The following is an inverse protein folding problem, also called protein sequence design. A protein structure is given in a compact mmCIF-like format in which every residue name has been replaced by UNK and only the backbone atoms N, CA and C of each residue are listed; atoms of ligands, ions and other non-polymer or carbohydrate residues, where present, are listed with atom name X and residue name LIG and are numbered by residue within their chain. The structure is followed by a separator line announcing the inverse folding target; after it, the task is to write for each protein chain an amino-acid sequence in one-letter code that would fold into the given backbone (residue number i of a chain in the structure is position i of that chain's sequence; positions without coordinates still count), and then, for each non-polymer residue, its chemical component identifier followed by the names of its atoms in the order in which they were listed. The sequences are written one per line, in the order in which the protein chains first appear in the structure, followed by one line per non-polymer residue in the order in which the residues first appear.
data_IF_866104025928
#
_entry.id   IF_866104025928
#
_cell.length_a   1.000
_cell.length_b   1.000
_cell.length_c   1.000
_cell.angle_alpha   90.00
_cell.angle_beta   90.00
_cell.angle_gamma   90.00
#
_symmetry.space_group_name_H-M   'P 1'
#
loop_
_entity.id
_entity.type
_entity.pdbx_description
1 polymer ?
#
# COMPACT_ATOMS: atom_id res chain seq x y z
N UNK A 1 -6.39 6.18 10.09
CA UNK A 1 -6.84 7.46 10.47
C UNK A 1 -5.85 8.69 10.30
N UNK A 2 -4.48 8.72 10.62
CA UNK A 2 -3.52 9.47 10.37
C UNK A 2 -4.24 10.69 8.93
N UNK A 3 -3.70 9.76 8.31
CA UNK A 3 -3.79 10.40 6.67
C UNK A 3 -5.23 10.98 6.22
N UNK A 4 -6.32 10.55 7.18
CA UNK A 4 -7.42 10.37 6.95
C UNK A 4 -7.85 12.37 7.75
N UNK A 5 -7.37 12.51 8.73
CA UNK A 5 -7.18 13.94 9.40
C UNK A 5 -6.81 14.73 8.44
N UNK A 6 -5.09 14.24 7.86
CA UNK A 6 -4.68 15.15 7.06
C UNK A 6 -5.32 15.87 5.70
N UNK A 7 -6.31 15.26 5.56
CA UNK A 7 -7.47 15.05 4.42
C UNK A 7 -8.01 16.12 4.36
N UNK A 8 -8.54 16.21 6.34
CA UNK A 8 -9.54 17.45 6.95
C UNK A 8 -8.50 18.85 7.30
N UNK A 9 -7.36 18.51 6.44
CA UNK A 9 -6.27 19.76 7.14
C UNK A 9 -6.06 19.45 8.87
N UNK A 10 -6.50 18.64 10.05
CA UNK A 10 -6.35 18.40 10.88
C UNK A 10 -4.85 17.23 11.58
N UNK A 11 -3.67 18.49 11.64
CA UNK A 11 -2.24 18.07 11.70
C UNK A 11 -2.67 17.29 13.66
N UNK A 12 -2.07 16.22 13.33
CA UNK A 12 -2.16 15.65 14.81
C UNK A 12 -1.73 13.90 14.51
N UNK A 13 -1.34 13.10 15.43
CA UNK A 13 -1.47 11.74 15.40
C UNK A 13 -2.39 11.05 15.83
N UNK A 14 -3.33 10.05 15.00
CA UNK A 14 -4.31 9.41 16.14
C UNK A 14 -3.73 8.34 16.71
N UNK A 15 -4.22 7.46 17.55
CA UNK A 15 -5.66 8.37 18.70
C UNK A 15 -5.79 10.31 19.13
N UNK A 16 -4.19 10.26 19.45
CA UNK A 16 -4.11 11.68 20.16
C UNK A 16 -4.53 12.56 20.15
N UNK A 17 -4.71 13.20 18.57
CA UNK A 17 -5.36 14.46 18.05
C UNK A 17 -6.88 14.38 18.28
N UNK A 18 -7.80 13.32 18.88
CA UNK A 18 -8.85 13.38 19.09
C UNK A 18 -9.33 14.07 20.86
N UNK A 19 -8.10 14.16 21.48
CA UNK A 19 -7.53 14.76 22.95
C UNK A 19 -7.19 16.14 23.24
N UNK A 20 -6.87 17.06 21.31
CA UNK A 20 -6.35 17.88 21.30
C UNK A 20 -6.87 18.83 21.76
N UNK A 21 -6.40 19.69 22.22
CA UNK A 21 -6.90 21.45 23.13
C UNK A 21 -7.17 22.17 22.11
N UNK A 22 -6.54 22.19 20.64
CA UNK A 22 -7.43 23.25 19.83
C UNK A 22 -8.03 22.57 18.78
N UNK A 23 -7.44 21.80 18.06
CA UNK A 23 -8.83 20.40 17.24
C UNK A 23 -9.35 19.54 17.88
N UNK A 24 -9.08 19.27 18.54
CA UNK A 24 -9.77 17.49 19.02
C UNK A 24 -11.51 18.05 18.92
N UNK A 25 -11.85 19.32 19.42
CA UNK A 25 -13.60 18.96 19.06
C UNK A 25 -13.59 18.36 17.45
N UNK A 26 -13.00 19.42 16.45
CA UNK A 26 -13.56 18.87 15.12
C UNK A 26 -12.54 17.98 14.77
N UNK A 27 -12.03 17.29 15.23
CA UNK A 27 -11.19 15.66 15.15
C UNK A 27 -12.07 15.18 15.39
N UNK A 28 -12.83 15.14 16.42
CA UNK A 28 -14.08 13.98 17.30
C UNK A 28 -15.39 13.99 16.54
N UNK A 29 -15.67 15.16 15.85
CA UNK A 29 -16.75 15.51 14.69
C UNK A 29 -16.93 14.84 13.52
N UNK A 30 -15.52 14.89 13.24
CA UNK A 30 -15.49 14.19 11.64
C UNK A 30 -15.14 12.70 11.88
N UNK A 31 -14.56 12.57 12.98
CA UNK A 31 -14.44 11.20 12.80
C UNK A 31 -15.64 10.44 13.19
N UNK A 32 -16.86 11.21 14.30
CA UNK A 32 -18.14 10.37 14.50
C UNK A 32 -18.43 10.45 13.28
N UNK A 33 -18.49 11.22 12.26
CA UNK A 33 -19.09 11.80 10.93
C UNK A 33 -18.37 10.29 10.10
N UNK A 34 -17.36 10.54 10.16
CA UNK A 34 -16.73 9.06 9.18
C UNK A 34 -16.89 7.69 9.46
N UNK A 35 -17.48 7.51 10.98
CA UNK A 35 -17.51 6.16 11.25
C UNK A 35 -19.29 6.06 11.19
N UNK A 36 -20.17 6.71 11.49
CA UNK A 36 -21.51 6.86 10.80
C UNK A 36 -21.68 6.24 9.11
N UNK A 37 -20.42 7.35 8.55
CA UNK A 37 -20.73 7.22 6.61
C UNK A 37 -19.92 5.71 6.60
N UNK A 38 -19.15 5.27 7.35
CA UNK A 38 -18.35 4.26 6.69
C UNK A 38 -19.82 2.73 7.14
N UNK A 39 -20.46 3.31 8.60
CA UNK A 39 -21.29 2.09 8.33
C UNK A 39 -22.49 2.36 7.58
N UNK A 40 -22.74 3.43 7.10
CA UNK A 40 -23.83 3.19 6.09
C UNK A 40 -23.25 2.89 4.74
N UNK A 41 -21.65 2.76 3.95
CA UNK A 41 -21.17 2.36 3.21
C UNK A 41 -21.27 0.85 3.55
N UNK A 42 -21.09 0.34 4.39
CA UNK A 42 -21.01 -1.37 4.22
C UNK A 42 -22.18 -1.82 4.10
N UNK A 43 -23.24 -1.53 4.91
CA UNK A 43 -24.58 -1.56 5.07
C UNK A 43 -25.66 -1.70 3.83
N UNK A 44 -25.17 -0.57 2.88
CA UNK A 44 -25.77 -0.33 1.67
C UNK A 44 -25.07 -0.48 0.16
N UNK A 45 -23.54 -1.35 0.66
CA UNK A 45 -22.73 -2.00 0.17
C UNK A 45 -22.17 -0.66 -1.44
N UNK A 46 -22.07 0.65 -0.80
CA UNK A 46 -22.15 1.99 -1.67
C UNK A 46 -20.50 1.32 -2.28
N UNK A 47 -19.91 0.69 -1.38
CA UNK A 47 -18.40 0.05 -2.20
C UNK A 47 -17.97 -0.71 -1.85
N UNK A 48 -17.17 -1.71 -2.63
CA UNK A 48 -16.47 -3.30 -2.72
C UNK A 48 -15.18 -3.21 -2.89
N UNK A 49 -15.00 -4.04 -1.76
CA UNK A 49 -13.42 -4.11 -1.74
C UNK A 49 -12.88 -5.33 -2.80
N UNK A 50 -11.95 -4.94 -4.00
CA UNK A 50 -11.56 -5.72 -5.20
C UNK A 50 -10.14 -5.93 -4.51
N UNK A 51 -9.54 -7.28 -4.58
CA UNK A 51 -7.97 -7.36 -4.76
C UNK A 51 -7.35 -8.22 -5.91
N UNK A 52 -6.62 -8.43 -6.55
CA UNK A 52 -5.76 -9.46 -7.48
C UNK A 52 -4.35 -9.52 -7.12
N UNK A 53 -3.99 -10.41 -6.55
CA UNK A 53 -2.80 -11.03 -6.03
C UNK A 53 -1.97 -11.89 -6.69
N UNK A 54 -0.70 -12.02 -7.43
CA UNK A 54 -0.09 -12.85 -8.02
C UNK A 54 1.50 -12.98 -7.53
N UNK A 55 2.23 -14.25 -7.24
CA UNK A 55 3.15 -14.92 -7.00
C UNK A 55 3.74 -15.54 -8.16
N UNK A 56 4.80 -15.27 -8.34
CA UNK A 56 5.56 -15.57 -9.66
C UNK A 56 7.23 -16.03 -9.22
N UNK A 57 7.06 -17.09 -9.41
CA UNK A 57 8.97 -17.61 -9.73
C UNK A 57 9.61 -16.53 -10.29
N UNK A 58 10.60 -15.44 -9.51
CA UNK A 58 11.34 -14.85 -10.13
C UNK A 58 12.79 -14.91 -9.83
N UNK A 59 14.04 -14.44 -10.62
CA UNK A 59 15.37 -14.06 -10.37
C UNK A 59 15.64 -12.01 -10.85
N UNK A 60 16.44 -12.15 -10.61
CA UNK A 60 17.54 -11.04 -10.73
C UNK A 60 18.18 -11.07 -12.25
N UNK A 61 17.98 -10.26 -13.22
CA UNK A 61 18.43 -10.31 -14.73
C UNK A 61 19.28 -9.83 -14.89
N UNK A 62 20.82 -9.93 -14.81
CA UNK A 62 21.56 -8.67 -14.62
C UNK A 62 21.97 -8.15 -13.33
N UNK A 63 22.12 -6.84 -13.36
CA UNK A 63 22.22 -6.06 -12.04
C UNK A 63 21.01 -5.60 -11.60
N UNK A 64 19.92 -4.95 -12.28
CA UNK A 64 18.69 -3.84 -11.90
C UNK A 64 17.84 -4.23 -12.12
N UNK A 65 17.70 -5.49 -12.87
CA UNK A 65 15.99 -6.07 -13.51
C UNK A 65 15.76 -7.35 -12.73
N UNK A 66 14.52 -7.41 -12.59
CA UNK A 66 13.90 -8.76 -12.18
C UNK A 66 12.83 -9.05 -13.12
N UNK A 67 13.46 -10.93 -13.32
CA UNK A 67 12.58 -11.36 -14.79
C UNK A 67 11.46 -11.48 -13.45
N UNK A 68 10.25 -12.24 -13.81
CA UNK A 68 9.30 -12.40 -13.44
C UNK A 68 8.56 -13.90 -14.35
N UNK A 69 8.46 -15.18 -14.13
CA UNK A 69 8.16 -16.20 -15.10
C UNK A 69 6.69 -16.61 -14.88
N UNK A 70 6.41 -17.44 -15.79
CA UNK A 70 4.84 -17.77 -15.83
C UNK A 70 5.07 -19.42 -15.11
N UNK A 71 5.81 -20.30 -14.78
CA UNK A 71 5.74 -21.49 -13.86
C UNK A 71 7.68 -21.54 -13.80
N UNK A 72 8.18 -22.59 -12.46
CA UNK A 72 8.81 -22.84 -12.00
C UNK A 72 10.00 -23.57 -13.32
N UNK A 73 9.72 -23.70 -14.58
CA UNK A 73 10.91 -23.94 -15.51
C UNK A 73 11.62 -22.88 -16.08
N UNK A 74 11.16 -21.48 -15.32
CA UNK A 74 11.66 -20.43 -15.60
C UNK A 74 13.09 -19.83 -16.92
N UNK A 75 12.07 -20.62 -18.07
CA UNK A 75 12.60 -20.65 -19.07
C UNK A 75 11.97 -19.23 -19.96
N UNK A 76 11.60 -18.63 -20.00
CA UNK A 76 11.00 -17.25 -20.67
C UNK A 76 10.04 -16.32 -19.85
N UNK A 77 10.76 -15.05 -19.07
CA UNK A 77 9.94 -14.57 -18.60
C UNK A 77 8.73 -13.81 -19.46
N UNK A 78 7.37 -13.48 -18.59
CA UNK A 78 6.38 -13.17 -18.49
C UNK A 78 6.38 -11.62 -18.31
N UNK A 79 7.11 -10.80 -17.63
CA UNK A 79 7.42 -9.79 -17.51
C UNK A 79 8.69 -9.56 -17.10
N UNK A 80 9.60 -8.49 -17.25
CA UNK A 80 10.89 -7.95 -16.96
C UNK A 80 10.54 -6.70 -16.43
N UNK A 81 11.09 -6.50 -14.88
CA UNK A 81 10.68 -4.82 -13.97
C UNK A 81 12.64 -4.54 -13.96
N UNK A 82 12.15 -3.24 -14.83
CA UNK A 82 13.25 -2.74 -14.60
C UNK A 82 13.76 -1.92 -13.77
N UNK A 83 15.21 -1.95 -12.66
CA UNK A 83 15.03 -1.19 -11.78
C UNK A 83 15.96 -0.15 -12.00
N UNK A 84 16.09 0.86 -10.91
CA UNK A 84 16.48 1.89 -10.87
C UNK A 84 17.58 1.55 -9.97
N UNK A 85 18.88 1.71 -9.95
CA UNK A 85 20.39 1.86 -8.73
C UNK A 85 20.24 3.37 -8.69
N UNK A 86 20.32 3.25 -6.89
CA UNK A 86 20.83 4.63 -6.39
C UNK A 86 22.71 4.96 -7.08
N UNK A 87 22.64 6.19 -7.80
CA UNK A 87 24.11 6.80 -8.23
C UNK A 87 24.73 7.42 -7.80
N UNK A 88 24.22 8.65 -6.29
CA UNK A 88 24.88 9.32 -5.88
C UNK A 88 26.26 8.77 -4.58
N UNK A 89 27.24 8.93 -4.71
CA UNK A 89 28.14 8.50 -3.77
C UNK A 89 27.62 8.38 -2.35
N UNK A 90 27.41 7.64 -2.07
CA UNK A 90 27.70 6.80 -0.49
C UNK A 90 28.49 7.34 0.37
N UNK A 91 27.94 7.47 2.14
CA UNK A 91 28.84 8.00 3.12
C UNK A 91 29.08 6.53 3.54
N UNK A 92 30.29 6.55 4.13
CA UNK A 92 30.78 5.83 5.32
C UNK A 92 29.67 5.99 7.15
N UNK A 93 29.09 5.28 6.88
CA UNK A 93 28.78 5.57 8.19
C UNK A 93 28.94 4.68 9.33
N UNK A 94 29.68 4.81 10.61
CA UNK A 94 29.93 3.76 11.36
C UNK A 94 30.62 3.07 10.82
N UNK A 95 31.68 3.21 10.25
CA UNK A 95 33.07 2.88 9.43
C UNK A 95 32.26 1.24 8.28
N UNK A 96 30.69 1.40 8.01
CA UNK A 96 30.29 0.72 7.22
C UNK A 96 29.54 1.91 5.72
N UNK A 97 30.56 1.42 4.95
CA UNK A 97 29.95 1.77 3.55
C UNK A 97 28.59 0.97 2.66
N UNK A 98 27.30 2.07 3.18
CA UNK A 98 26.13 1.89 2.33
C UNK A 98 26.55 1.43 0.75
N UNK A 99 25.75 0.34 0.64
CA UNK A 99 25.52 -0.02 -0.87
C UNK A 99 24.59 1.01 -1.67
N UNK A 100 24.79 0.92 -2.84
CA UNK A 100 24.27 1.99 -3.79
C UNK A 100 22.76 0.93 -4.28
N UNK A 101 21.65 1.01 -3.58
CA UNK A 101 20.29 -0.38 -3.29
C UNK A 101 20.12 -0.11 -5.04
N UNK A 102 18.96 -1.70 -5.56
CA UNK A 102 18.26 -1.22 -6.24
C UNK A 102 17.27 -2.43 -5.99
N UNK A 103 16.24 -2.48 -6.09
CA UNK A 103 15.06 -3.77 -5.84
C UNK A 103 15.37 -4.67 -5.96
N UNK A 104 16.03 -5.20 -7.32
CA UNK A 104 16.35 -6.06 -7.68
C UNK A 104 17.54 -6.60 -6.79
N UNK A 105 18.38 -6.02 -5.88
CA UNK A 105 19.38 -6.37 -5.13
C UNK A 105 18.56 -7.63 -3.88
N UNK A 106 17.25 -7.40 -3.50
CA UNK A 106 16.70 -8.70 -2.35
C UNK A 106 16.13 -9.92 -3.89
N UNK A 107 16.50 -10.19 -4.71
CA UNK A 107 15.63 -11.00 -5.53
C UNK A 107 17.37 -12.00 -5.86
N UNK A 108 17.16 -13.16 -5.38
CA UNK A 108 18.46 -13.81 -5.85
C UNK A 108 17.95 -13.84 -7.80
N UNK A 109 19.58 -13.92 -7.74
CA UNK A 109 20.05 -14.15 -9.25
C UNK A 109 19.74 -15.37 -9.91
N UNK A 110 19.60 -15.78 -10.96
CA UNK A 110 19.43 -17.27 -11.24
C UNK A 110 20.57 -18.37 -10.86
N UNK A 111 20.11 -19.35 -10.56
CA UNK A 111 20.85 -20.55 -10.16
C UNK A 111 20.26 -20.89 -8.57
N UNK A 112 19.49 -19.98 -8.21
CA UNK A 112 18.81 -19.87 -6.34
C UNK A 112 17.40 -19.36 -7.30
N UNK A 113 16.58 -20.87 -6.70
CA UNK A 113 14.71 -20.27 -6.52
C UNK A 113 14.37 -19.55 -5.70
N UNK A 114 13.79 -17.91 -6.57
CA UNK A 114 13.22 -17.05 -5.56
C UNK A 114 11.81 -16.31 -6.11
N UNK A 115 10.94 -15.69 -5.70
CA UNK A 115 10.44 -15.33 -5.78
C UNK A 115 9.35 -14.16 -5.77
N UNK A 116 8.78 -13.31 -7.01
CA UNK A 116 8.36 -12.15 -6.48
C UNK A 116 6.39 -12.14 -6.28
N UNK A 117 6.11 -11.25 -5.41
CA UNK A 117 4.68 -10.87 -5.56
C UNK A 117 4.51 -9.61 -6.20
N UNK A 118 2.92 -9.35 -6.68
CA UNK A 118 2.66 -8.38 -7.30
C UNK A 118 0.96 -8.04 -6.83
N UNK A 119 0.29 -7.06 -6.23
CA UNK A 119 -1.27 -6.82 -6.45
C UNK A 119 -1.43 -5.82 -6.89
N UNK A 120 -3.43 -5.56 -6.82
CA UNK A 120 -3.65 -4.28 -7.19
C UNK A 120 -4.57 -4.26 -6.26
N UNK A 121 -4.96 -3.29 -5.56
CA UNK A 121 -6.44 -3.40 -4.65
C UNK A 121 -7.29 -2.12 -5.21
N UNK A 122 -8.66 -1.63 -4.76
CA UNK A 122 -9.21 -0.95 -5.33
C UNK A 122 -10.51 -1.14 -4.56
N UNK A 123 -10.98 -0.05 -3.73
CA UNK A 123 -12.27 -0.16 -2.95
C UNK A 123 -13.51 0.61 -3.23
N UNK A 124 -13.18 1.19 -4.68
CA UNK A 124 -13.45 2.41 -5.37
C UNK A 124 -14.50 2.22 -7.02
N UNK A 125 -14.66 0.90 -7.17
CA UNK A 125 -15.91 0.62 -8.64
C UNK A 125 -16.73 1.28 -8.34
N UNK A 126 -17.22 2.62 -9.13
CA UNK A 126 -18.00 2.88 -9.08
C UNK A 126 -18.56 4.09 -8.39
N UNK A 127 -17.37 4.35 -7.02
CA UNK A 127 -17.53 5.19 -6.38
C UNK A 127 -17.86 6.51 -6.62
N UNK A 128 -17.42 7.01 -8.15
CA UNK A 128 -17.79 8.04 -8.81
C UNK A 128 -19.21 8.50 -8.49
N UNK A 129 -20.23 7.54 -8.79
CA UNK A 129 -22.02 7.62 -8.76
C UNK A 129 -22.08 8.39 -7.77
N UNK A 130 -21.83 7.66 -6.59
CA UNK A 130 -22.35 8.35 -5.14
C UNK A 130 -21.32 9.22 -4.81
N UNK A 131 -20.26 10.10 -5.25
CA UNK A 131 -20.00 11.01 -4.96
C UNK A 131 -20.24 11.97 -5.71
N UNK A 132 -20.76 11.61 -6.56
CA UNK A 132 -22.10 12.64 -7.81
C UNK A 132 -23.01 12.85 -7.31
N UNK A 133 -23.71 11.88 -6.48
CA UNK A 133 -25.10 12.32 -5.83
C UNK A 133 -25.00 12.85 -5.08
N UNK A 134 -23.83 12.87 -4.17
CA UNK A 134 -23.94 13.67 -2.63
C UNK A 134 -23.82 15.40 -3.47
N UNK A 135 -22.80 15.76 -4.42
CA UNK A 135 -22.62 17.17 -5.09
C UNK A 135 -23.75 17.45 -6.00
N UNK A 136 -25.05 16.66 -6.23
CA UNK A 136 -26.16 17.13 -6.95
C UNK A 136 -27.23 17.41 -5.97
N UNK A 137 -26.88 17.08 -5.00
CA UNK A 137 -27.68 17.62 -3.44
C UNK A 137 -27.04 18.94 -2.92
N UNK A 138 -25.69 19.65 -3.33
CA UNK A 138 -25.00 20.41 -2.51
C UNK A 138 -24.31 20.03 -1.58
N UNK A 139 -24.45 18.82 -1.29
CA UNK A 139 -23.22 18.11 0.25
C UNK A 139 -22.29 17.49 -0.12
N UNK A 140 -21.39 19.27 -0.49
CA UNK A 140 -19.81 18.78 -0.94
C UNK A 140 -19.16 18.16 0.72
N UNK A 141 -19.54 18.57 1.81
CA UNK A 141 -19.38 17.73 3.11
C UNK A 141 -19.01 15.88 2.88
N UNK A 142 -20.46 15.37 2.81
CA UNK A 142 -20.62 14.00 2.45
C UNK A 142 -20.18 13.69 1.26
N UNK A 143 -19.82 14.44 0.21
CA UNK A 143 -18.59 13.89 -1.02
C UNK A 143 -16.99 13.78 -0.59
N UNK A 144 -16.68 14.86 0.00
CA UNK A 144 -15.23 14.57 0.50
C UNK A 144 -15.25 13.45 1.82
N UNK A 145 -15.84 13.61 2.60
CA UNK A 145 -15.80 12.27 3.59
C UNK A 145 -15.77 11.08 3.02
N UNK A 146 -16.86 10.51 2.24
CA UNK A 146 -17.02 9.27 1.19
C UNK A 146 -16.08 9.53 0.52
N UNK A 147 -15.27 10.40 0.03
CA UNK A 147 -13.94 9.85 -0.85
C UNK A 147 -12.70 10.00 -0.31
N UNK A 148 -12.81 10.28 1.30
CA UNK A 148 -11.85 10.03 2.37
C UNK A 148 -11.43 9.30 2.41
N UNK A 149 -12.79 8.33 3.25
CA UNK A 149 -13.28 6.97 3.45
C UNK A 149 -12.87 5.92 2.44
N UNK A 150 -13.28 5.88 1.18
CA UNK A 150 -12.73 5.04 -0.22
C UNK A 150 -11.47 5.13 -0.11
N UNK A 151 -11.02 5.89 -0.01
CA UNK A 151 -9.01 6.10 -0.52
C UNK A 151 -8.36 5.64 1.13
N UNK A 152 -9.21 5.97 2.29
CA UNK A 152 -8.72 5.06 3.42
C UNK A 152 -8.67 3.88 3.40
N UNK A 153 -10.07 3.31 2.72
CA UNK A 153 -10.55 1.61 2.41
C UNK A 153 -9.64 0.86 1.44
N UNK A 154 -9.49 1.71 0.55
CA UNK A 154 -7.81 1.14 0.00
C UNK A 154 -6.48 1.08 0.11
N UNK A 155 -6.49 1.33 0.89
CA UNK A 155 -4.87 1.45 1.94
C UNK A 155 -5.29 0.23 2.84
N UNK A 156 -6.37 0.02 3.52
CA UNK A 156 -6.18 -0.75 4.63
C UNK A 156 -6.11 -1.85 3.84
N UNK A 157 -6.92 -1.67 2.66
CA UNK A 157 -6.83 -3.29 1.77
C UNK A 157 -5.55 -3.59 1.19
N UNK A 158 -4.72 -2.82 0.92
CA UNK A 158 -3.35 -3.03 0.62
C UNK A 158 -2.69 -3.16 1.67
N UNK A 159 -2.68 -2.97 2.86
CA UNK A 159 -2.20 -3.52 3.97
C UNK A 159 -2.80 -5.15 4.56
N UNK A 160 -3.86 -5.07 4.28
CA UNK A 160 -4.90 -6.38 4.98
C UNK A 160 -4.53 -7.08 3.77
N UNK A 161 -4.15 -6.96 2.42
CA UNK A 161 -3.57 -8.37 1.23
C UNK A 161 -1.98 -8.51 1.61
N UNK A 162 -1.55 -7.34 2.11
CA UNK A 162 -0.15 -7.70 2.12
C UNK A 162 -0.16 -8.85 3.33
N UNK A 163 -0.75 -8.57 4.55
CA UNK A 163 -0.62 -9.19 5.54
C UNK A 163 -1.04 -10.57 5.38
N UNK A 164 -2.29 -11.12 4.22
CA UNK A 164 -2.31 -12.30 3.79
C UNK A 164 -1.24 -13.20 3.05
N UNK A 165 -0.52 -11.83 2.04
CA UNK A 165 0.57 -12.63 1.39
C UNK A 165 1.23 -13.28 2.37
N UNK A 166 1.88 -12.42 3.44
CA UNK A 166 2.69 -13.08 4.35
C UNK A 166 2.42 -14.05 5.52
N UNK A 167 1.11 -14.59 5.78
CA UNK A 167 1.30 -15.03 6.20
C UNK A 167 -0.09 -16.52 6.06
N UNK A 168 -0.46 -16.13 4.64
CA UNK A 168 -1.37 -17.05 3.59
C UNK A 168 -1.08 -17.77 2.62
N UNK A 169 -0.80 -16.68 1.58
CA UNK A 169 -0.78 -17.00 0.41
C UNK A 169 0.84 -17.11 -0.04
N UNK A 170 2.00 -16.36 0.37
CA UNK A 170 3.30 -16.94 0.23
C UNK A 170 3.99 -17.51 1.81
N UNK A 171 3.33 -17.27 2.82
CA UNK A 171 3.06 -18.10 4.25
C UNK A 171 4.42 -18.20 4.71
N UNK A 172 5.73 -17.32 4.13
CA UNK A 172 6.95 -16.89 5.03
C UNK A 172 6.34 -16.96 6.45
N UNK A 173 5.36 -16.09 6.74
CA UNK A 173 5.11 -15.27 8.30
C UNK A 173 4.08 -16.07 8.72
N UNK A 174 3.78 -17.08 8.53
CA UNK A 174 2.70 -17.70 8.87
C UNK A 174 2.00 -17.51 10.70
N UNK A 175 2.99 -17.51 11.44
CA UNK A 175 2.73 -17.30 13.10
C UNK A 175 3.14 -16.19 13.23
N UNK A 176 2.77 -14.90 12.35
CA UNK A 176 2.62 -13.47 12.63
C UNK A 176 1.80 -13.31 13.07
N UNK A 177 1.71 -12.25 14.49
CA UNK A 177 0.92 -11.29 15.27
C UNK A 177 0.95 -10.50 15.59
N UNK A 178 0.80 -9.52 14.85
CA UNK A 178 1.31 -7.96 14.64
C UNK A 178 -0.41 -7.13 15.09
N UNK A 179 0.27 -6.54 15.89
CA UNK A 179 -1.08 -5.40 16.14
C UNK A 179 -1.01 -4.17 15.09
N UNK A 180 -2.51 -3.14 14.16
CA UNK A 180 -2.21 -2.95 13.56
C UNK A 180 -1.68 -1.51 13.90
N UNK A 181 -0.98 -1.33 15.03
CA UNK A 181 0.13 -0.24 14.94
C UNK A 181 1.76 -0.26 14.84
N UNK A 182 1.96 -1.82 15.05
CA UNK A 182 2.76 -2.65 14.45
C UNK A 182 3.08 -3.12 12.73
N UNK A 183 1.78 -3.15 12.48
CA UNK A 183 2.00 -2.91 10.69
C UNK A 183 2.13 -1.68 10.91
N UNK A 184 1.18 -0.48 10.79
CA UNK A 184 1.73 0.71 10.38
C UNK A 184 3.29 1.17 10.65
N UNK A 185 3.76 0.60 11.57
CA UNK A 185 5.30 0.86 11.41
C UNK A 185 6.48 0.16 11.08
N UNK A 186 5.67 -1.04 10.39
CA UNK A 186 6.38 -1.49 9.01
C UNK A 186 7.16 -3.06 9.68
N UNK A 187 6.53 -3.13 11.05
CA UNK A 187 7.09 -4.20 11.69
C UNK A 187 6.77 -6.08 11.47
N UNK A 188 6.93 -6.04 9.81
CA UNK A 188 7.08 -7.23 9.66
C UNK A 188 7.79 -7.32 8.26
N UNK A 189 8.85 -8.30 8.03
CA UNK A 189 9.15 -9.08 7.07
C UNK A 189 8.72 -8.87 5.72
N UNK A 190 9.78 -8.17 4.89
CA UNK A 190 9.18 -8.04 3.53
C UNK A 190 8.67 -6.73 3.21
N UNK A 191 8.71 -6.13 2.01
CA UNK A 191 8.70 -4.88 1.63
C UNK A 191 7.05 -5.24 0.25
N UNK A 192 6.28 -3.96 0.19
CA UNK A 192 5.63 -3.70 -0.74
C UNK A 192 5.56 -2.68 -1.66
N UNK A 193 6.81 -2.52 -2.68
CA UNK A 193 7.28 -1.23 -3.32
C UNK A 193 5.93 -0.75 -4.36
N UNK A 194 5.58 0.66 -4.12
CA UNK A 194 4.61 0.36 -5.44
C UNK A 194 5.43 1.52 -7.05
N UNK A 195 5.34 1.27 -7.52
CA UNK A 195 5.55 2.48 -8.63
C UNK A 195 5.09 3.74 -8.87
N UNK A 196 5.94 4.16 -8.59
CA UNK A 196 5.59 5.66 -8.73
C UNK A 196 6.61 6.23 -7.26
N UNK A 197 7.21 5.29 -6.46
CA UNK A 197 7.23 5.79 -5.39
C UNK A 197 8.53 5.84 -5.51
N UNK A 198 9.64 6.37 -4.22
CA UNK A 198 10.93 7.16 -4.56
C UNK A 198 11.91 5.46 -4.87
N UNK A 199 11.61 4.45 -4.45
CA UNK A 199 12.31 3.27 -4.91
C UNK A 199 12.00 2.49 -5.88
N UNK A 200 10.84 3.08 -6.61
CA UNK A 200 10.83 2.24 -7.83
C UNK A 200 9.78 3.91 -8.63
N UNK A 201 10.19 4.64 -9.33
CA UNK A 201 9.93 6.06 -9.84
C UNK A 201 9.15 5.58 -11.09
N UNK A 202 9.86 4.85 -11.93
CA UNK A 202 8.85 4.74 -12.77
C UNK A 202 7.53 4.37 -12.91
N UNK A 203 6.65 5.04 -13.83
CA UNK A 203 5.36 4.71 -13.82
C UNK A 203 4.74 3.73 -14.37
N UNK A 204 6.19 3.00 -15.57
CA UNK A 204 5.51 2.30 -16.66
C UNK A 204 5.26 0.92 -16.75
N UNK A 205 5.87 0.65 -15.76
CA UNK A 205 5.80 -0.68 -15.41
C UNK A 205 4.43 -1.30 -14.72
N UNK A 206 3.84 -0.28 -14.80
CA UNK A 206 2.31 -0.06 -13.95
C UNK A 206 1.18 -0.91 -15.47
N UNK A 207 1.21 -0.62 -16.91
CA UNK A 207 0.66 -0.88 -17.82
C UNK A 207 0.73 -2.62 -18.47
#
# INVERSE_FOLDING_TARGET
WGPFFQTWDLAGAFPAILDDEVVGEQARKVYADAQAMLKKIIEGRWLTANAVIGLYPANRLGHDDIALYADESRQQPVLVWHGLRQQAEKQEIDGVMRPSRCLADFVAPAGTADYAGVFAVTAGIGAEKKEQAFLAQLDDYSAILFKSLADRLAEALAERMHERVRKELWGYASDEQLSNAQLIKEQYQGIRPAPGYPACPDHSVKR
#
